data_IF_886644758322
#
_entry.id   IF_886644758322
#
_cell.length_a   1.000
_cell.length_b   1.000
_cell.length_c   1.000
_cell.angle_alpha   90.00
_cell.angle_beta   90.00
_cell.angle_gamma   90.00
#
_symmetry.space_group_name_H-M   'P 1'
#
loop_
_entity.id
_entity.type
_entity.pdbx_description
1 polymer ?
#
# COMPACT_ATOMS: atom_id res chain seq x y z
N UNK A 1 10.34 19.69 -17.08
CA UNK A 1 11.77 18.56 -16.71
C UNK A 1 11.27 17.70 -15.25
N UNK A 2 11.23 18.69 -14.53
CA UNK A 2 11.05 18.13 -12.82
C UNK A 2 9.56 16.78 -12.90
N UNK A 3 8.58 17.59 -13.31
CA UNK A 3 7.41 16.37 -14.01
C UNK A 3 7.72 15.32 -14.47
N UNK A 4 8.22 15.18 -15.64
CA UNK A 4 8.93 14.15 -16.51
C UNK A 4 10.05 13.03 -15.81
N UNK A 5 11.05 13.62 -15.00
CA UNK A 5 11.47 12.70 -13.85
C UNK A 5 10.70 11.92 -13.26
N UNK A 6 10.06 12.98 -12.83
CA UNK A 6 9.10 12.26 -11.32
C UNK A 6 8.12 11.24 -12.19
N UNK A 7 7.34 11.35 -13.15
CA UNK A 7 6.59 10.12 -13.65
C UNK A 7 7.81 8.57 -14.14
N UNK A 8 8.47 9.07 -14.67
CA UNK A 8 9.55 7.88 -14.74
C UNK A 8 10.14 7.16 -13.82
N UNK A 9 10.50 7.46 -12.72
CA UNK A 9 10.83 6.91 -11.40
C UNK A 9 9.67 6.44 -10.69
N UNK A 10 8.10 7.36 -11.61
CA UNK A 10 7.27 6.32 -10.69
C UNK A 10 6.79 5.24 -11.21
N UNK A 11 7.08 4.68 -12.39
CA UNK A 11 6.88 3.44 -13.27
C UNK A 11 7.70 1.96 -12.09
N UNK A 12 8.45 2.26 -11.41
CA UNK A 12 8.72 1.47 -10.82
C UNK A 12 8.75 1.38 -9.22
N UNK A 13 7.87 2.14 -8.55
CA UNK A 13 7.70 2.31 -7.33
C UNK A 13 6.92 1.25 -6.28
N UNK A 14 7.73 0.28 -5.77
CA UNK A 14 6.96 -0.91 -4.80
C UNK A 14 6.93 -0.13 -3.23
N UNK A 15 7.60 0.79 -3.43
CA UNK A 15 8.44 0.85 -1.63
C UNK A 15 8.56 2.72 -1.07
N UNK A 16 8.40 2.60 -0.18
CA UNK A 16 8.05 4.08 0.44
C UNK A 16 9.14 4.89 0.32
N UNK A 17 10.36 4.42 0.48
CA UNK A 17 11.61 4.70 0.71
C UNK A 17 12.07 5.43 -0.55
N UNK A 18 11.65 5.09 -1.56
CA UNK A 18 11.83 5.76 -3.58
C UNK A 18 10.95 6.80 -3.37
N UNK A 19 9.89 6.88 -2.87
CA UNK A 19 9.50 8.43 -2.54
C UNK A 19 9.95 9.59 -1.75
N UNK A 20 10.43 8.80 -0.55
CA UNK A 20 11.72 9.51 0.27
C UNK A 20 12.95 10.03 -0.55
N UNK A 21 12.97 9.27 -1.55
CA UNK A 21 14.83 8.97 -2.08
C UNK A 21 14.41 10.41 -3.23
N UNK A 22 12.89 10.45 -3.95
CA UNK A 22 12.35 11.55 -5.02
C UNK A 22 12.24 12.61 -4.70
N UNK A 23 11.89 13.12 -3.19
CA UNK A 23 11.39 14.16 -2.01
C UNK A 23 12.68 14.77 -2.02
N UNK A 24 14.45 13.96 -1.13
CA UNK A 24 15.29 14.13 -1.49
C UNK A 24 15.54 14.95 -2.66
N UNK A 25 16.04 13.81 -3.71
CA UNK A 25 16.30 14.76 -5.06
C UNK A 25 15.76 15.85 -5.53
N UNK A 26 14.54 16.05 -5.48
CA UNK A 26 14.13 17.34 -5.66
C UNK A 26 14.42 18.29 -4.76
N UNK A 27 14.75 18.31 -3.44
CA UNK A 27 15.08 19.28 -2.18
C UNK A 27 16.70 19.46 -3.17
N UNK A 28 17.24 18.27 -3.60
CA UNK A 28 19.00 18.85 -3.73
C UNK A 28 18.73 19.80 -4.77
N UNK A 29 18.11 19.37 -5.78
CA UNK A 29 17.75 19.96 -7.09
C UNK A 29 17.58 21.12 -7.41
N UNK A 30 16.74 21.64 -6.06
CA UNK A 30 16.18 22.94 -5.88
C UNK A 30 16.98 23.70 -4.99
N UNK A 31 17.98 23.09 -4.48
CA UNK A 31 18.90 23.72 -3.50
C UNK A 31 20.38 24.26 -4.31
N UNK A 32 20.47 22.92 -5.29
CA UNK A 32 21.91 23.30 -6.24
C UNK A 32 21.26 24.74 -6.50
N UNK A 33 20.44 24.84 -7.36
CA UNK A 33 19.60 26.13 -8.54
C UNK A 33 20.08 27.48 -8.00
N UNK A 34 20.31 27.41 -6.37
CA UNK A 34 20.06 28.49 -5.27
C UNK A 34 21.69 28.71 -5.15
N UNK A 35 22.67 27.52 -5.45
CA UNK A 35 24.07 27.65 -5.05
C UNK A 35 24.75 28.98 -6.30
N UNK A 36 24.73 29.53 -7.10
CA UNK A 36 25.25 30.32 -8.29
C UNK A 36 24.87 31.57 -6.95
N UNK A 37 23.94 31.99 -6.57
CA UNK A 37 23.54 33.39 -5.94
C UNK A 37 24.20 33.26 -4.68
N UNK A 38 24.27 32.49 -3.64
CA UNK A 38 25.05 32.10 -2.70
C UNK A 38 26.73 31.83 -2.64
N UNK A 39 26.99 31.93 -4.01
CA UNK A 39 28.84 31.93 -4.54
C UNK A 39 28.99 33.47 -5.06
N UNK A 40 28.08 34.13 -5.32
CA UNK A 40 28.57 35.19 -6.03
C UNK A 40 28.56 36.71 -4.52
N UNK A 41 27.56 36.37 -3.91
CA UNK A 41 27.46 36.99 -2.57
C UNK A 41 28.54 36.69 -1.40
N UNK A 42 29.25 35.59 -1.54
CA UNK A 42 30.48 34.86 -0.10
C UNK A 42 31.40 35.44 -1.45
N UNK A 43 30.89 35.66 -2.66
CA UNK A 43 32.82 35.92 -3.17
C UNK A 43 33.02 37.53 -3.66
N UNK A 44 31.69 37.92 -3.95
CA UNK A 44 32.12 39.61 -4.44
C UNK A 44 32.25 39.62 -5.68
N UNK A 45 31.78 38.71 -6.80
CA UNK A 45 32.01 38.64 -8.32
C UNK A 45 30.83 39.06 -9.07
N UNK A 46 31.60 39.97 -10.10
CA UNK A 46 30.67 41.43 -10.50
C UNK A 46 29.59 40.45 -11.02
N UNK A 47 28.47 41.31 -11.10
CA UNK A 47 27.20 40.80 -12.44
C UNK A 47 27.56 40.15 -13.29
N UNK A 48 27.07 39.00 -14.06
CA UNK A 48 27.45 38.68 -15.62
C UNK A 48 26.69 40.20 -16.57
N UNK A 49 27.43 40.41 -17.44
CA UNK A 49 26.76 41.28 -18.17
C UNK A 49 25.85 41.23 -18.63
N UNK A 50 24.75 41.68 -18.80
CA UNK A 50 23.22 41.45 -19.02
C UNK A 50 21.73 41.28 -18.60
N UNK A 51 22.23 41.44 -17.02
CA UNK A 51 21.35 40.75 -15.58
C UNK A 51 20.44 42.10 -15.32
N UNK A 52 20.07 43.27 -16.54
CA UNK A 52 19.69 44.53 -15.76
C UNK A 52 18.46 44.37 -17.04
N UNK A 53 17.32 43.95 -15.74
CA UNK A 53 15.64 43.97 -16.56
C UNK A 53 14.80 42.39 -16.55
N UNK A 54 14.83 41.70 -15.70
CA UNK A 54 14.11 40.79 -15.42
C UNK A 54 15.08 39.73 -14.09
N UNK A 55 13.98 39.94 -12.94
CA UNK A 55 13.91 39.16 -11.83
C UNK A 55 15.54 39.17 -10.90
N UNK A 56 16.77 39.49 -11.44
CA UNK A 56 17.76 39.82 -10.64
C UNK A 56 17.74 41.12 -10.48
N UNK A 57 16.99 42.03 -10.39
CA UNK A 57 17.71 43.55 -9.75
C UNK A 57 16.95 43.56 -8.76
N UNK A 58 16.06 42.53 -8.54
CA UNK A 58 15.38 42.31 -7.01
C UNK A 58 16.45 41.05 -5.84
N UNK A 59 17.06 40.60 -7.29
CA UNK A 59 17.74 39.41 -6.68
C UNK A 59 18.76 39.33 -5.42
N UNK A 60 19.79 40.28 -5.31
CA UNK A 60 20.64 39.99 -4.07
C UNK A 60 19.75 40.31 -3.17
N UNK A 61 18.75 41.47 -2.61
CA UNK A 61 18.21 41.74 -1.55
C UNK A 61 17.09 40.41 -1.13
N UNK A 62 16.80 39.79 -2.06
CA UNK A 62 16.03 38.41 -1.94
C UNK A 62 16.76 37.59 -1.82
N UNK A 63 18.19 37.44 -2.09
CA UNK A 63 19.12 36.75 -1.26
C UNK A 63 19.96 36.59 -0.32
N UNK A 64 19.74 38.13 -0.21
CA UNK A 64 20.44 38.19 0.97
C UNK A 64 19.20 37.96 2.19
N UNK A 65 18.50 37.84 1.75
CA UNK A 65 17.41 37.14 3.14
C UNK A 65 16.94 36.11 2.86
N UNK A 66 17.00 35.76 1.64
CA UNK A 66 16.26 34.12 1.35
C UNK A 66 17.05 33.11 1.01
N UNK A 67 18.20 32.90 1.40
CA UNK A 67 18.61 31.83 1.55
C UNK A 67 17.70 30.66 2.39
N UNK A 68 18.09 31.60 3.99
CA UNK A 68 16.81 30.64 4.64
C UNK A 68 15.21 30.44 4.47
N UNK A 69 14.38 31.36 3.63
CA UNK A 69 13.30 31.22 3.31
C UNK A 69 13.44 30.54 2.11
N UNK A 70 13.91 30.01 1.15
CA UNK A 70 14.49 29.37 -0.14
C UNK A 70 14.39 28.03 0.27
N UNK A 71 15.60 27.46 1.48
CA UNK A 71 15.80 26.56 2.17
C UNK A 71 14.35 25.94 2.93
N UNK A 72 13.25 26.91 3.22
CA UNK A 72 11.97 26.47 3.76
C UNK A 72 11.15 26.23 2.86
N UNK A 73 11.39 27.36 1.87
CA UNK A 73 10.07 27.00 0.26
C UNK A 73 10.12 25.60 -0.07
N UNK A 74 11.74 25.03 0.18
CA UNK A 74 12.00 24.32 -0.57
C UNK A 74 11.57 22.93 0.25
N UNK A 75 12.10 22.73 1.46
CA UNK A 75 11.16 22.21 2.30
C UNK A 75 10.28 21.90 2.24
N UNK A 76 9.26 23.02 2.28
CA UNK A 76 7.60 23.27 2.42
C UNK A 76 7.70 22.41 1.10
N UNK A 77 7.84 22.73 0.01
CA UNK A 77 7.26 21.88 -1.14
C UNK A 77 7.81 20.59 -1.16
N UNK A 78 8.82 20.28 -0.85
CA UNK A 78 9.13 18.96 -0.50
C UNK A 78 8.22 18.06 0.09
N UNK A 79 7.90 18.71 1.52
CA UNK A 79 6.96 18.09 2.05
C UNK A 79 5.32 18.04 1.55
N UNK A 80 5.00 19.03 0.93
CA UNK A 80 3.59 19.09 0.19
C UNK A 80 3.75 18.17 -0.70
N UNK A 81 4.85 17.68 -1.77
CA UNK A 81 4.53 17.00 -2.97
C UNK A 81 4.90 15.86 -2.91
N UNK A 82 5.67 15.59 -1.96
CA UNK A 82 5.38 13.98 -1.07
C UNK A 82 4.31 13.29 -0.51
N UNK A 83 3.70 14.36 0.53
CA UNK A 83 2.18 14.16 0.82
C UNK A 83 1.52 13.98 -0.07
N UNK A 84 1.05 14.90 -1.36
CA UNK A 84 0.08 15.02 -2.51
C UNK A 84 0.44 13.79 -3.02
N UNK A 85 1.98 13.00 -3.24
CA UNK A 85 1.97 12.15 -3.88
C UNK A 85 1.82 10.60 -2.94
N UNK A 86 1.76 10.79 -2.14
CA UNK A 86 1.17 9.81 -1.28
C UNK A 86 -0.69 9.76 -1.06
N UNK A 87 -1.29 10.93 -1.11
CA UNK A 87 -2.58 11.04 -0.74
C UNK A 87 -3.28 10.91 -2.52
N UNK A 88 -2.55 10.93 -3.47
CA UNK A 88 -2.82 10.68 -4.90
C UNK A 88 -2.47 9.10 -4.83
N UNK A 89 -1.77 8.22 -4.58
CA UNK A 89 -1.64 6.75 -4.73
C UNK A 89 -2.68 6.31 -3.94
N UNK A 90 -3.24 6.53 -2.72
CA UNK A 90 -3.96 6.11 -2.45
C UNK A 90 -5.30 6.36 -2.41
N UNK A 91 -6.06 7.39 -3.29
CA UNK A 91 -6.92 8.04 -3.58
C UNK A 91 -7.00 7.29 -5.05
N UNK A 92 -6.11 7.13 -5.86
CA UNK A 92 -6.03 7.12 -6.80
C UNK A 92 -5.83 5.15 -7.19
N UNK A 93 -5.42 4.06 -6.07
CA UNK A 93 -5.68 2.88 -5.80
C UNK A 93 -7.70 2.54 -6.10
N UNK A 94 -7.99 3.25 -4.81
CA UNK A 94 -9.60 3.27 -5.09
C UNK A 94 -10.23 3.43 -6.05
N UNK A 95 -10.20 4.75 -6.97
CA UNK A 95 -10.85 5.10 -8.42
C UNK A 95 -10.60 3.80 -9.11
N UNK A 96 -9.10 3.23 -9.38
CA UNK A 96 -9.21 2.70 -10.47
C UNK A 96 -9.39 0.50 -10.15
N UNK A 97 -10.08 0.53 -8.52
CA UNK A 97 -10.09 -0.58 -8.46
C UNK A 97 -8.87 -1.80 -8.49
N UNK A 98 -7.73 -1.00 -8.24
CA UNK A 98 -6.80 -1.92 -8.04
C UNK A 98 -6.18 -2.04 -6.37
N UNK A 99 -5.85 -3.10 -5.65
CA UNK A 99 -5.63 -3.24 -4.52
C UNK A 99 -3.73 -2.89 -4.78
N UNK A 100 -3.55 -2.30 -4.02
CA UNK A 100 -2.32 -1.43 -4.19
C UNK A 100 -0.87 -2.48 -3.23
N UNK A 101 0.10 -2.19 -3.47
CA UNK A 101 1.09 -3.68 -3.13
C UNK A 101 1.36 -3.08 -1.49
N UNK A 102 1.47 -1.81 -1.14
CA UNK A 102 0.88 -1.43 -0.28
C UNK A 102 0.00 -2.22 1.04
N UNK A 103 -1.47 -1.91 0.25
CA UNK A 103 -2.42 -1.88 0.95
C UNK A 103 -2.34 -3.80 1.31
N UNK A 104 -1.77 -4.82 0.17
CA UNK A 104 -1.92 -6.16 0.50
C UNK A 104 -0.40 -6.44 1.05
N UNK A 105 0.78 -5.57 1.69
CA UNK A 105 1.37 -5.90 2.75
C UNK A 105 0.80 -5.38 4.12
N UNK A 106 0.05 -4.68 3.89
CA UNK A 106 -1.14 -4.71 5.25
C UNK A 106 -1.79 -5.86 5.32
N UNK A 107 -2.66 -5.98 4.81
CA UNK A 107 -3.46 -6.93 4.71
C UNK A 107 -2.50 -8.13 5.58
N UNK A 108 -1.57 -8.60 4.93
CA UNK A 108 -0.72 -9.83 4.28
C UNK A 108 -0.57 -10.00 6.22
N UNK A 109 -0.41 -9.12 6.81
CA UNK A 109 0.53 -9.26 8.20
C UNK A 109 -0.81 -10.40 9.43
N UNK A 110 -0.31 -11.22 9.83
CA UNK A 110 -0.14 -12.15 11.56
C UNK A 110 -1.10 -11.17 12.04
N UNK A 111 -0.95 -10.35 12.79
CA UNK A 111 -1.70 -9.06 13.50
C UNK A 111 -2.60 -8.69 12.84
N UNK A 112 -3.10 -8.31 11.81
CA UNK A 112 -4.09 -8.01 11.41
C UNK A 112 -5.76 -8.91 12.04
N UNK A 113 -6.73 -8.20 12.41
CA UNK A 113 -7.98 -8.55 13.75
C UNK A 113 -8.36 -9.76 12.64
N UNK A 114 -8.65 -10.35 12.04
CA UNK A 114 -9.50 -10.87 11.17
C UNK A 114 -8.25 -12.42 11.30
N UNK A 115 -7.15 -12.04 10.66
CA UNK A 115 -6.04 -13.23 10.76
C UNK A 115 -5.53 -13.75 11.71
N UNK A 116 -5.96 -12.40 12.87
CA UNK A 116 -5.20 -12.99 14.29
C UNK A 116 -6.68 -13.89 15.04
N UNK A 117 -8.03 -13.57 14.78
CA UNK A 117 -9.38 -13.83 15.32
C UNK A 117 -9.03 -15.57 14.27
N UNK A 118 -8.90 -15.66 13.04
CA UNK A 118 -8.77 -16.73 12.89
C UNK A 118 -7.97 -17.92 13.31
N UNK A 119 -6.27 -17.26 13.54
CA UNK A 119 -5.33 -18.21 14.33
C UNK A 119 -5.46 -18.91 15.68
N UNK A 120 -6.43 -17.60 16.31
CA UNK A 120 -6.61 -17.79 17.67
C UNK A 120 -8.19 -18.50 17.85
N UNK A 121 -9.18 -19.01 16.96
CA UNK A 121 -10.81 -19.07 17.16
C UNK A 121 -10.67 -20.44 16.10
N UNK A 122 -10.10 -20.45 15.13
CA UNK A 122 -9.99 -21.35 14.20
C UNK A 122 -8.68 -21.79 12.86
N UNK A 123 -7.78 -22.46 14.23
CA UNK A 123 -6.44 -22.55 14.00
C UNK A 123 -6.06 -23.49 12.96
N UNK A 124 -7.00 -24.30 12.98
CA UNK A 124 -7.14 -25.49 11.65
C UNK A 124 -7.00 -24.17 9.97
N UNK A 125 -8.16 -23.98 10.11
CA UNK A 125 -8.50 -23.50 9.06
C UNK A 125 -7.39 -22.14 8.68
N UNK A 126 -6.95 -21.36 9.59
CA UNK A 126 -5.56 -20.51 9.75
C UNK A 126 -4.40 -21.10 9.30
N UNK A 127 -4.24 -22.06 9.72
CA UNK A 127 -2.63 -23.54 8.76
C UNK A 127 -3.43 -23.56 7.31
N UNK A 128 -4.34 -23.89 7.16
CA UNK A 128 -5.04 -24.16 5.98
C UNK A 128 -4.84 -23.17 4.92
N UNK A 129 -5.32 -22.31 5.16
CA UNK A 129 -5.40 -20.86 4.47
C UNK A 129 -3.64 -20.06 4.30
N UNK A 130 -2.70 -20.59 5.00
CA UNK A 130 -1.48 -20.23 4.79
C UNK A 130 -0.51 -21.21 4.09
N UNK A 131 -1.34 -22.38 4.12
CA UNK A 131 -0.47 -23.71 2.75
C UNK A 131 -1.15 -22.97 1.75
N UNK A 132 -2.25 -23.03 1.64
CA UNK A 132 -3.20 -22.39 0.57
C UNK A 132 -2.49 -21.65 -0.57
N UNK A 133 -2.13 -20.02 0.71
CA UNK A 133 -2.00 -19.12 -0.12
C UNK A 133 -0.29 -18.75 -0.57
N UNK A 134 0.22 -19.92 -0.08
CA UNK A 134 2.12 -20.29 -0.64
C UNK A 134 2.12 -20.93 -1.64
N UNK A 135 1.21 -21.74 -2.04
CA UNK A 135 0.86 -22.77 -2.99
C UNK A 135 0.02 -21.80 -4.13
N UNK A 136 -0.80 -21.13 -4.18
CA UNK A 136 -1.61 -19.82 -5.03
C UNK A 136 -0.63 -19.04 -5.27
N UNK A 137 0.29 -18.83 -4.64
CA UNK A 137 1.33 -17.35 -4.86
C UNK A 137 2.36 -18.04 -5.72
N UNK A 138 2.83 -19.24 -5.36
CA UNK A 138 3.83 -20.04 -6.37
C UNK A 138 3.39 -20.31 -8.02
N UNK A 139 2.08 -20.92 -7.63
CA UNK A 139 1.45 -21.32 -8.91
C UNK A 139 1.12 -19.19 -9.86
N UNK A 140 0.40 -18.23 -9.26
CA UNK A 140 0.36 -17.16 -9.70
C UNK A 140 1.44 -16.38 -10.71
N UNK A 141 2.85 -16.81 -9.67
CA UNK A 141 4.05 -16.53 -10.56
C UNK A 141 4.08 -17.01 -11.33
N UNK A 142 4.38 -18.66 -11.48
CA UNK A 142 4.27 -19.86 -12.51
C UNK A 142 3.56 -19.03 -13.63
N UNK A 143 2.86 -19.03 -13.75
CA UNK A 143 1.87 -18.13 -14.90
C UNK A 143 1.43 -16.21 -15.36
N UNK A 144 2.29 -15.52 -15.01
CA UNK A 144 2.62 -14.63 -14.68
C UNK A 144 1.46 -13.71 -14.11
N UNK A 145 0.66 -14.47 -13.38
CA UNK A 145 -0.98 -13.46 -12.92
C UNK A 145 -0.02 -12.71 -11.33
N UNK A 146 -0.92 -11.75 -10.51
CA UNK A 146 -0.22 -11.16 -9.47
C UNK A 146 -0.24 -12.03 -8.28
N UNK A 147 0.93 -12.84 -8.07
CA UNK A 147 1.24 -13.45 -6.87
C UNK A 147 0.89 -12.99 -5.84
N UNK A 148 1.20 -11.34 -5.40
CA UNK A 148 0.89 -11.08 -4.29
C UNK A 148 -0.68 -10.87 -3.62
N UNK A 149 -1.33 -10.63 -4.72
CA UNK A 149 -2.82 -9.86 -4.95
C UNK A 149 -3.34 -11.75 -4.60
N UNK A 150 -2.69 -12.90 -4.90
CA UNK A 150 -3.06 -14.35 -5.35
C UNK A 150 -2.94 -14.89 -3.44
N UNK A 151 -1.56 -14.31 -3.01
CA UNK A 151 -1.39 -14.82 -1.79
C UNK A 151 -2.36 -14.03 -0.71
N UNK A 152 -2.42 -12.55 -0.71
CA UNK A 152 -3.68 -12.31 -0.25
C UNK A 152 -4.88 -12.90 0.47
N UNK A 153 -5.41 -13.05 -1.06
CA UNK A 153 -6.88 -13.00 -1.13
C UNK A 153 -7.16 -14.64 -0.91
N UNK A 154 -6.33 -15.78 -1.11
CA UNK A 154 -5.49 -16.90 -0.28
C UNK A 154 -6.07 -16.71 1.52
N UNK A 155 -5.30 -15.84 2.42
CA UNK A 155 -5.36 -16.18 3.19
C UNK A 155 -6.90 -15.49 3.52
N UNK A 156 -7.45 -14.56 3.43
CA UNK A 156 -8.91 -14.58 3.61
C UNK A 156 -10.02 -15.23 3.08
N UNK A 157 -9.79 -16.06 2.17
CA UNK A 157 -10.86 -17.01 1.58
C UNK A 157 -11.81 -17.65 2.14
N UNK A 158 -10.88 -17.91 3.57
CA UNK A 158 -12.05 -18.88 4.69
C UNK A 158 -12.28 -18.25 5.43
N UNK A 159 -12.45 -16.97 5.28
CA UNK A 159 -12.61 -16.41 6.82
C UNK A 159 -13.96 -16.38 7.52
N UNK A 160 -15.28 -16.61 6.97
CA UNK A 160 -16.11 -16.71 6.92
C UNK A 160 -16.48 -18.09 8.05
N UNK A 161 -15.41 -19.14 8.42
CA UNK A 161 -15.56 -19.91 9.20
C UNK A 161 -15.35 -19.62 10.18
N UNK A 162 -14.76 -18.62 10.65
CA UNK A 162 -14.75 -18.04 12.29
C UNK A 162 -16.20 -18.14 12.58
N UNK A 163 -17.11 -17.95 11.98
CA UNK A 163 -19.03 -17.64 12.62
C UNK A 163 -18.95 -19.16 13.41
N UNK A 164 -18.49 -20.25 12.69
CA UNK A 164 -19.00 -21.78 13.31
C UNK A 164 -17.12 -22.72 12.94
N UNK A 165 -16.47 -22.29 13.64
CA UNK A 165 -15.16 -23.05 13.61
C UNK A 165 -15.41 -24.62 13.58
N UNK A 166 -15.93 -24.97 14.47
CA UNK A 166 -16.31 -26.79 14.84
C UNK A 166 -17.29 -27.12 14.09
N UNK A 167 -17.50 -26.69 12.85
CA UNK A 167 -18.19 -27.12 11.54
C UNK A 167 -17.28 -27.17 10.34
N UNK A 168 -16.23 -27.25 10.39
CA UNK A 168 -14.95 -27.73 9.46
C UNK A 168 -14.46 -28.66 10.28
N UNK A 169 -13.63 -29.67 9.59
CA UNK A 169 -12.88 -30.63 9.61
C UNK A 169 -11.42 -30.33 10.14
N UNK A 170 -11.02 -29.16 9.79
CA UNK A 170 -9.72 -29.15 10.21
C UNK A 170 -9.54 -28.44 11.37
N UNK A 171 -10.56 -27.66 12.26
CA UNK A 171 -10.17 -27.80 13.00
C UNK A 171 -11.57 -28.42 14.12
N UNK A 172 -11.77 -29.88 14.02
CA UNK A 172 -12.42 -31.09 14.99
C UNK A 172 -11.30 -31.53 15.10
N UNK A 173 -11.94 -32.13 16.64
CA UNK A 173 -11.32 -32.90 17.21
C UNK A 173 -11.46 -34.60 16.66
N UNK A 174 -11.21 -35.44 16.73
CA UNK A 174 -10.85 -36.85 15.96
C UNK A 174 -12.14 -37.21 16.47
N UNK A 175 -12.75 -37.02 17.26
CA UNK A 175 -14.02 -37.92 17.55
C UNK A 175 -15.50 -36.90 17.72
N UNK A 176 -15.34 -35.91 17.13
CA UNK A 176 -16.30 -34.20 17.41
C UNK A 176 -16.58 -34.38 16.48
N UNK A 177 -17.30 -34.61 15.62
CA UNK A 177 -17.99 -34.13 14.07
C UNK A 177 -19.51 -33.73 14.72
N UNK A 178 -19.61 -32.60 14.61
CA UNK A 178 -21.10 -32.13 14.82
C UNK A 178 -22.24 -32.42 13.48
N UNK A 179 -21.13 -32.68 12.14
CA UNK A 179 -22.30 -32.94 11.24
C UNK A 179 -23.36 -34.75 11.20
N UNK A 180 -22.79 -35.48 12.41
CA UNK A 180 -23.27 -36.24 12.91
C UNK A 180 -24.60 -36.40 13.62
N UNK A 181 -25.00 -35.28 14.02
CA UNK A 181 -26.29 -34.76 14.51
C UNK A 181 -27.52 -33.84 13.65
N UNK A 182 -26.25 -34.20 12.37
CA UNK A 182 -27.21 -33.05 11.77
C UNK A 182 -27.80 -33.93 10.33
N UNK A 183 -28.98 -33.18 9.64
CA UNK A 183 -29.19 -34.21 8.08
C UNK A 183 -28.34 -33.09 7.10
N UNK A 184 -28.04 -34.28 5.96
CA UNK A 184 -27.18 -33.67 4.88
C UNK A 184 -27.60 -31.88 4.40
N UNK A 185 -28.80 -31.58 4.64
CA UNK A 185 -29.48 -30.75 3.79
C UNK A 185 -28.98 -29.07 5.03
N UNK A 186 -28.82 -29.85 6.32
CA UNK A 186 -28.65 -28.70 7.74
C UNK A 186 -26.70 -28.60 7.70
N UNK A 187 -26.16 -29.42 7.41
CA UNK A 187 -24.65 -29.33 7.28
C UNK A 187 -24.30 -28.88 5.68
N UNK A 188 -24.77 -29.02 4.10
CA UNK A 188 -24.74 -28.32 3.28
C UNK A 188 -25.17 -26.97 3.43
N UNK A 189 -26.27 -26.24 4.21
CA UNK A 189 -26.66 -24.66 4.55
C UNK A 189 -25.32 -24.43 5.45
N UNK A 190 -25.03 -25.26 6.66
CA UNK A 190 -23.67 -24.76 7.16
C UNK A 190 -22.48 -24.20 6.39
N UNK A 191 -22.03 -25.44 5.43
CA UNK A 191 -20.66 -25.19 4.87
C UNK A 191 -20.88 -24.20 3.73
N UNK A 192 -21.76 -24.13 3.00
CA UNK A 192 -22.29 -23.06 2.05
C UNK A 192 -22.39 -21.85 2.68
N UNK A 193 -22.76 -21.46 3.61
CA UNK A 193 -22.84 -19.92 4.05
C UNK A 193 -21.29 -19.27 4.53
N UNK A 194 -20.28 -19.97 4.86
CA UNK A 194 -19.52 -19.58 4.99
C UNK A 194 -18.90 -18.26 3.95
N UNK A 195 -19.20 -18.88 3.13
CA UNK A 195 -18.93 -17.77 2.02
C UNK A 195 -19.59 -16.10 2.22
N UNK A 196 -20.76 -16.21 2.66
CA UNK A 196 -21.53 -14.88 2.39
C UNK A 196 -21.02 -14.41 4.22
N UNK A 197 -21.08 -14.96 5.00
CA UNK A 197 -20.43 -14.96 6.54
C UNK A 197 -18.68 -14.19 6.35
N UNK A 198 -17.87 -14.32 5.94
CA UNK A 198 -16.67 -14.29 5.03
C UNK A 198 -16.78 -12.69 4.12
N UNK A 199 -18.06 -12.62 3.52
CA UNK A 199 -17.81 -11.42 2.51
C UNK A 199 -18.44 -10.41 3.67
N UNK A 200 -19.36 -10.77 4.28
CA UNK A 200 -19.65 -9.90 5.79
C UNK A 200 -18.82 -9.17 6.58
N UNK A 201 -17.98 -10.42 6.96
CA UNK A 201 -17.23 -10.25 7.69
C UNK A 201 -15.61 -9.25 7.23
N UNK A 202 -15.94 -9.18 5.93
CA UNK A 202 -14.71 -8.70 5.15
C UNK A 202 -15.03 -7.51 4.90
N UNK A 203 -16.30 -6.73 4.57
CA UNK A 203 -16.99 -5.66 4.51
C UNK A 203 -16.84 -5.11 5.83
N UNK A 204 -17.20 -5.48 7.23
CA UNK A 204 -17.04 -4.86 8.29
C UNK A 204 -15.79 -4.21 8.38
N UNK A 205 -14.37 -4.89 7.85
CA UNK A 205 -13.37 -4.59 8.07
C UNK A 205 -12.78 -3.98 7.11
N UNK A 206 -13.51 -3.34 6.02
CA UNK A 206 -12.91 -2.46 4.92
C UNK A 206 -11.87 -3.43 4.11
N UNK A 207 -11.91 -4.60 3.76
CA UNK A 207 -11.16 -5.57 3.36
C UNK A 207 -11.47 -4.87 1.16
N UNK A 208 -10.99 -4.40 1.05
CA UNK A 208 -10.98 -3.91 -0.60
C UNK A 208 -11.87 -4.90 -1.05
N UNK A 209 -12.30 -5.06 -2.57
CA UNK A 209 -13.57 -5.44 -3.45
C UNK A 209 -12.66 -6.64 -3.82
N UNK A 210 -11.61 -6.20 -4.15
CA UNK A 210 -10.72 -7.62 -5.15
C UNK A 210 -9.70 -8.77 -3.81
N UNK A 211 -9.89 -8.58 -2.55
CA UNK A 211 -10.28 -9.25 -1.35
C UNK A 211 -11.67 -10.41 -1.70
N UNK A 212 -12.78 -9.30 -1.48
CA UNK A 212 -13.67 -9.82 -1.04
C UNK A 212 -14.30 -11.40 -2.49
N UNK A 213 -13.70 -10.54 -3.53
CA UNK A 213 -14.07 -11.11 -4.37
C UNK A 213 -13.60 -12.80 -4.52
N UNK A 214 -12.49 -13.02 -3.64
CA UNK A 214 -11.55 -14.19 -3.63
C UNK A 214 -12.58 -15.14 -2.50
N UNK A 215 -13.14 -14.14 -1.37
CA UNK A 215 -14.09 -14.89 -0.49
C UNK A 215 -15.03 -15.20 -1.61
N UNK A 216 -15.80 -14.35 -2.34
CA UNK A 216 -16.97 -15.10 -2.76
C UNK A 216 -16.74 -16.54 -4.07
N UNK A 217 -15.67 -16.19 -4.71
CA UNK A 217 -15.85 -17.44 -5.48
C UNK A 217 -14.43 -18.05 -5.72
N UNK A 218 -14.10 -18.33 -4.40
CA UNK A 218 -12.57 -19.58 -4.18
C UNK A 218 -13.77 -20.69 -4.36
#
# INVERSE_FOLDING_TARGET
>A
MTVATGLVALRQTHRIGDFVKAGVWVAILAALLTVPGWLQQLTGLPEPPGAAGNWLETGPAFFARGPFLMGLAAAVHGLTASSLALGAIYGLGDATGRVTSFRLAELARPDHPLLAALREEAPGTYQHSLLVSDMAEKAAHAIGADPLLTRVGALYHDIGKLQNPGMFVENMGPDDNPHHGLSPRESAEIIIRHVADGVGMGMEHNLPPRILDFIREH
#
